data_IF_293362712859
#
_entry.id   IF_293362712859
#
_cell.length_a   1.000
_cell.length_b   1.000
_cell.length_c   1.000
_cell.angle_alpha   90.00
_cell.angle_beta   90.00
_cell.angle_gamma   90.00
#
_symmetry.space_group_name_H-M   'P 1'
#
loop_
_entity.id
_entity.type
_entity.pdbx_description
1 polymer ?
#
# COMPACT_ATOMS: atom_id res chain seq x y z
N UNK A 1 5.91 -25.92 27.37
CA UNK A 1 5.73 -25.16 28.83
C UNK A 1 5.48 -26.54 30.10
N UNK A 2 6.47 -27.01 30.07
CA UNK A 2 6.70 -28.36 31.05
C UNK A 2 6.05 -28.05 32.92
N UNK A 3 4.79 -28.46 32.87
CA UNK A 3 4.15 -28.57 34.31
C UNK A 3 4.73 -28.70 35.32
N UNK A 4 5.70 -27.96 36.24
CA UNK A 4 6.13 -29.35 37.33
C UNK A 4 5.36 -29.51 38.12
N UNK A 5 5.44 -31.38 38.28
CA UNK A 5 4.96 -32.08 39.16
C UNK A 5 5.27 -32.18 40.18
N UNK A 6 5.30 -31.74 41.29
CA UNK A 6 5.93 -31.59 42.74
C UNK A 6 6.02 -33.54 42.84
N UNK A 7 6.89 -33.83 42.33
CA UNK A 7 7.52 -35.49 43.03
C UNK A 7 7.89 -35.04 44.27
N UNK A 8 7.49 -35.74 45.60
CA UNK A 8 7.71 -35.52 46.99
C UNK A 8 9.30 -35.79 47.25
N UNK A 9 10.52 -35.48 47.38
CA UNK A 9 11.76 -35.33 47.54
C UNK A 9 11.72 -35.35 49.32
N UNK A 10 12.24 -36.00 49.52
CA UNK A 10 13.03 -36.43 51.10
C UNK A 10 13.36 -35.11 51.53
N UNK A 11 13.20 -34.53 52.67
CA UNK A 11 13.58 -33.12 53.47
C UNK A 11 15.52 -33.81 53.19
N UNK A 12 16.00 -33.63 52.61
CA UNK A 12 17.61 -32.68 52.78
C UNK A 12 18.29 -32.88 51.58
N UNK A 13 18.15 -30.96 51.08
CA UNK A 13 19.39 -30.72 51.05
C UNK A 13 19.21 -28.89 50.81
N UNK A 14 19.72 -28.59 51.73
CA UNK A 14 20.16 -27.05 51.61
C UNK A 14 19.98 -25.87 50.80
N UNK A 15 19.04 -25.00 50.93
CA UNK A 15 18.59 -23.77 50.66
C UNK A 15 19.84 -23.09 49.75
N UNK A 16 19.88 -23.33 48.47
CA UNK A 16 20.27 -22.30 47.04
C UNK A 16 19.12 -21.32 46.32
N UNK A 17 18.44 -20.22 46.09
CA UNK A 17 19.01 -19.80 45.50
C UNK A 17 18.87 -20.02 43.90
N UNK A 18 17.51 -20.31 43.28
CA UNK A 18 17.24 -20.06 41.91
C UNK A 18 17.81 -21.76 41.28
N UNK A 19 17.14 -22.53 41.20
CA UNK A 19 17.88 -23.90 40.26
C UNK A 19 18.20 -23.59 39.17
N UNK A 20 19.34 -24.36 38.77
CA UNK A 20 19.41 -24.36 37.16
C UNK A 20 18.18 -24.22 36.08
N UNK A 21 17.42 -24.83 36.49
CA UNK A 21 16.19 -25.05 35.69
C UNK A 21 14.98 -24.17 35.52
N UNK A 22 15.33 -23.00 36.47
CA UNK A 22 14.35 -22.18 36.75
C UNK A 22 15.67 -20.44 36.09
N UNK A 23 16.61 -20.66 35.93
CA UNK A 23 17.56 -19.77 35.28
C UNK A 23 17.38 -20.73 33.66
N UNK A 24 17.07 -21.39 33.44
CA UNK A 24 17.60 -21.99 32.44
C UNK A 24 15.64 -21.78 31.53
N UNK A 25 14.73 -21.61 32.08
CA UNK A 25 13.19 -20.99 31.64
C UNK A 25 13.32 -19.66 31.87
N UNK A 26 14.05 -18.83 32.84
CA UNK A 26 14.29 -17.06 32.38
C UNK A 26 14.64 -17.43 31.30
N UNK A 27 15.93 -18.01 30.61
CA UNK A 27 16.99 -17.35 29.71
C UNK A 27 16.17 -17.67 28.63
N UNK A 28 15.08 -18.86 28.32
CA UNK A 28 14.39 -19.70 27.14
C UNK A 28 13.40 -18.47 26.90
N UNK A 29 12.48 -18.03 27.96
CA UNK A 29 11.50 -17.16 28.11
C UNK A 29 12.28 -15.57 27.19
N UNK A 30 13.17 -14.84 27.82
CA UNK A 30 13.95 -14.16 27.44
C UNK A 30 14.46 -14.03 25.94
N UNK A 31 14.99 -15.60 25.95
CA UNK A 31 15.48 -15.47 23.86
C UNK A 31 13.82 -15.35 23.06
N UNK A 32 12.82 -16.33 23.71
CA UNK A 32 11.62 -15.90 22.84
C UNK A 32 11.03 -14.64 22.77
N UNK A 33 11.35 -13.89 24.48
CA UNK A 33 10.64 -12.30 23.82
C UNK A 33 11.82 -11.20 22.94
N UNK A 34 12.93 -11.55 22.78
CA UNK A 34 14.28 -10.98 22.09
C UNK A 34 14.21 -11.50 21.05
N UNK A 35 13.46 -12.71 20.29
CA UNK A 35 13.19 -12.95 18.60
C UNK A 35 11.80 -12.42 18.30
N UNK A 36 10.56 -12.10 19.14
CA UNK A 36 10.07 -11.52 18.45
C UNK A 36 10.04 -10.08 18.24
N UNK A 37 10.51 -9.38 18.70
CA UNK A 37 11.62 -7.56 18.65
C UNK A 37 12.49 -7.97 17.44
N UNK A 38 13.13 -8.73 17.39
CA UNK A 38 14.26 -9.06 16.51
C UNK A 38 13.66 -9.09 15.22
N UNK A 39 12.39 -10.09 15.13
CA UNK A 39 11.92 -10.13 13.57
C UNK A 39 10.73 -8.96 13.31
N UNK A 40 10.56 -8.20 14.30
CA UNK A 40 9.94 -7.05 13.71
C UNK A 40 10.71 -6.06 12.91
N UNK A 41 11.92 -6.03 13.86
CA UNK A 41 13.09 -4.96 13.64
C UNK A 41 13.45 -5.41 12.32
N UNK A 42 13.53 -6.69 11.89
CA UNK A 42 14.57 -7.20 10.59
C UNK A 42 13.61 -7.04 9.15
N UNK A 43 12.29 -6.82 10.09
CA UNK A 43 10.58 -6.81 8.72
C UNK A 43 10.88 -5.17 8.64
N UNK A 44 11.16 -4.58 9.68
CA UNK A 44 11.30 -2.70 9.33
C UNK A 44 12.28 -2.23 8.40
N UNK A 45 13.69 -3.26 8.78
CA UNK A 45 14.83 -2.68 8.13
C UNK A 45 14.68 -3.44 6.81
N UNK A 46 14.50 -4.21 6.49
CA UNK A 46 14.45 -4.89 5.23
C UNK A 46 13.46 -5.77 4.54
N UNK A 47 11.98 -5.90 4.84
CA UNK A 47 10.91 -6.03 4.19
C UNK A 47 11.06 -7.43 3.30
N UNK A 48 11.39 -8.27 4.60
CA UNK A 48 11.40 -9.92 4.64
C UNK A 48 10.35 -10.11 4.86
N UNK A 49 9.52 -11.02 3.35
CA UNK A 49 8.60 -12.04 3.31
C UNK A 49 9.15 -13.17 4.42
N UNK A 50 7.88 -13.58 4.84
CA UNK A 50 6.90 -14.41 5.89
C UNK A 50 7.85 -15.67 5.46
N UNK A 51 8.21 -16.56 4.59
CA UNK A 51 9.02 -17.39 3.86
C UNK A 51 10.32 -17.18 3.70
N UNK A 52 10.75 -16.46 3.48
CA UNK A 52 12.50 -16.06 3.76
C UNK A 52 12.76 -16.05 5.13
N UNK A 53 12.19 -15.76 5.47
CA UNK A 53 12.75 -15.56 7.54
C UNK A 53 12.75 -16.85 8.04
N UNK A 54 11.19 -17.67 7.96
CA UNK A 54 11.67 -19.01 8.10
C UNK A 54 12.63 -20.35 7.51
N UNK A 55 12.53 -19.59 6.66
CA UNK A 55 13.80 -20.93 5.57
C UNK A 55 14.84 -20.42 6.53
N UNK A 56 15.16 -19.12 6.60
CA UNK A 56 16.71 -18.80 6.88
C UNK A 56 16.88 -19.05 8.69
N UNK A 57 16.07 -19.00 9.04
CA UNK A 57 16.10 -18.93 10.65
C UNK A 57 15.92 -20.62 11.04
N UNK A 58 15.55 -21.66 10.06
CA UNK A 58 15.27 -22.84 10.04
C UNK A 58 16.79 -23.35 9.59
N UNK A 59 17.56 -23.07 8.48
CA UNK A 59 18.42 -22.98 8.08
C UNK A 59 19.86 -22.80 9.33
N UNK A 60 19.91 -21.42 9.99
CA UNK A 60 20.37 -21.64 10.94
C UNK A 60 20.62 -22.54 11.92
N UNK A 61 19.50 -22.35 12.28
CA UNK A 61 19.08 -23.59 13.90
C UNK A 61 19.67 -25.04 13.33
N UNK A 62 19.64 -25.58 11.67
CA UNK A 62 20.20 -26.85 11.62
C UNK A 62 21.61 -26.72 11.52
N UNK A 63 21.95 -25.58 11.24
CA UNK A 63 23.80 -25.66 11.46
C UNK A 63 24.40 -25.47 12.60
N UNK A 64 23.12 -24.98 13.61
CA UNK A 64 24.26 -24.65 14.93
C UNK A 64 23.74 -25.81 15.87
N UNK A 65 22.77 -26.90 15.68
CA UNK A 65 22.25 -27.85 16.11
C UNK A 65 22.90 -29.06 15.85
N UNK A 66 23.29 -29.07 14.55
CA UNK A 66 24.32 -30.03 13.52
C UNK A 66 25.69 -29.73 14.50
N UNK A 67 26.36 -29.43 14.54
CA UNK A 67 27.53 -29.00 15.28
C UNK A 67 27.57 -29.60 16.88
N UNK A 68 26.40 -29.11 17.13
CA UNK A 68 25.98 -29.58 18.87
C UNK A 68 26.03 -30.78 18.92
N UNK A 69 25.20 -31.51 18.07
CA UNK A 69 25.10 -32.89 18.53
C UNK A 69 25.77 -34.12 17.68
N UNK A 70 26.93 -33.34 16.48
CA UNK A 70 28.00 -33.88 16.37
C UNK A 70 28.95 -34.10 17.49
N UNK A 71 29.57 -32.77 18.18
CA UNK A 71 30.44 -32.87 19.08
C UNK A 71 29.49 -33.86 20.68
N UNK A 72 28.42 -33.69 21.01
CA UNK A 72 27.98 -34.44 22.15
C UNK A 72 27.69 -35.91 21.55
N UNK A 73 28.12 -36.90 20.46
CA UNK A 73 27.73 -37.66 20.17
C UNK A 73 26.42 -38.15 19.77
N UNK A 74 25.33 -37.87 20.29
CA UNK A 74 23.93 -38.21 20.45
C UNK A 74 24.03 -38.36 18.79
N UNK A 75 23.74 -38.21 17.84
CA UNK A 75 23.85 -37.92 16.66
C UNK A 75 23.90 -39.53 16.20
N UNK A 76 24.73 -40.45 16.40
CA UNK A 76 25.05 -41.52 16.41
C UNK A 76 24.33 -42.46 17.78
N UNK A 77 24.10 -41.97 18.48
CA UNK A 77 22.98 -43.05 19.78
C UNK A 77 21.74 -42.76 18.59
N UNK A 78 21.13 -41.85 18.06
CA UNK A 78 20.15 -41.74 17.39
C UNK A 78 20.01 -42.49 15.91
N UNK A 79 21.18 -42.73 15.16
CA UNK A 79 21.52 -43.61 14.03
C UNK A 79 21.10 -45.12 14.61
N UNK A 80 21.41 -45.54 15.93
CA UNK A 80 21.28 -46.88 16.48
C UNK A 80 20.01 -46.60 16.58
N UNK A 81 19.37 -46.19 17.61
CA UNK A 81 18.20 -46.01 17.74
C UNK A 81 17.04 -45.78 16.47
N UNK A 82 17.44 -45.43 15.54
CA UNK A 82 16.26 -45.88 14.09
C UNK A 82 16.60 -47.04 13.56
N UNK A 83 17.67 -47.06 13.56
CA UNK A 83 18.45 -48.66 12.85
C UNK A 83 17.55 -50.24 13.82
N UNK A 84 16.88 -49.62 14.90
CA UNK A 84 16.12 -50.48 16.33
C UNK A 84 14.95 -50.13 15.60
N UNK A 85 14.32 -49.19 15.83
CA UNK A 85 13.41 -48.69 15.27
C UNK A 85 12.22 -47.85 14.50
N UNK A 86 12.52 -48.44 13.19
CA UNK A 86 12.31 -47.80 11.90
C UNK A 86 10.85 -46.99 11.78
N UNK A 87 9.87 -47.13 12.17
CA UNK A 87 8.44 -47.08 12.53
C UNK A 87 8.91 -45.00 12.73
N UNK A 88 9.84 -45.08 14.28
CA UNK A 88 10.18 -43.97 14.34
C UNK A 88 10.20 -42.59 13.26
N UNK A 89 10.79 -42.92 11.86
CA UNK A 89 10.80 -42.05 10.93
C UNK A 89 9.38 -41.56 10.54
N UNK A 90 8.24 -42.21 10.39
CA UNK A 90 6.82 -41.63 10.08
C UNK A 90 6.33 -40.78 10.97
N UNK A 91 6.65 -41.41 12.44
CA UNK A 91 6.15 -40.38 13.55
C UNK A 91 6.97 -38.74 13.47
N UNK A 92 8.58 -39.18 13.18
CA UNK A 92 9.17 -38.23 12.97
C UNK A 92 8.80 -36.86 12.03
N UNK A 93 8.46 -37.34 10.49
CA UNK A 93 7.68 -37.22 9.31
C UNK A 93 6.75 -36.32 9.52
N UNK A 94 5.74 -36.78 10.43
CA UNK A 94 4.35 -36.71 10.64
C UNK A 94 4.43 -35.45 11.47
N UNK A 95 5.65 -35.06 12.60
CA UNK A 95 5.81 -34.41 13.61
C UNK A 95 6.44 -32.92 13.15
N UNK A 96 7.25 -33.31 12.23
CA UNK A 96 8.01 -32.17 11.24
C UNK A 96 6.69 -31.42 10.62
N UNK A 97 5.82 -32.14 9.58
CA UNK A 97 5.01 -31.61 8.93
C UNK A 97 4.60 -30.57 9.36
N UNK A 98 3.13 -31.35 10.51
CA UNK A 98 2.56 -30.56 11.25
C UNK A 98 3.30 -29.31 11.88
N UNK A 99 4.56 -29.53 12.60
CA UNK A 99 5.34 -28.40 13.47
C UNK A 99 5.51 -27.21 12.02
N UNK A 100 6.06 -27.49 10.51
CA UNK A 100 6.15 -26.77 9.29
C UNK A 100 4.96 -25.96 9.48
N UNK A 101 3.58 -26.71 9.57
CA UNK A 101 2.21 -25.86 9.13
C UNK A 101 1.86 -24.86 10.35
N UNK A 102 1.99 -25.43 11.32
CA UNK A 102 2.41 -24.12 12.57
C UNK A 102 2.95 -23.15 12.62
N UNK A 103 4.63 -23.49 12.10
CA UNK A 103 5.33 -22.26 11.88
C UNK A 103 5.03 -21.19 11.11
N UNK A 104 4.41 -22.06 9.80
CA UNK A 104 4.20 -21.42 8.85
C UNK A 104 3.18 -20.19 9.24
N UNK A 105 2.43 -20.66 10.06
CA UNK A 105 1.30 -19.98 10.44
C UNK A 105 1.26 -18.99 11.52
N UNK A 106 2.33 -19.26 12.26
CA UNK A 106 2.99 -18.18 13.51
C UNK A 106 3.53 -17.13 12.66
N UNK A 107 4.70 -17.66 11.47
CA UNK A 107 5.45 -16.49 10.44
C UNK A 107 4.17 -16.11 9.51
N UNK A 108 3.37 -16.21 9.52
CA UNK A 108 2.22 -15.74 8.70
C UNK A 108 1.56 -14.70 9.66
N UNK A 109 1.28 -14.80 10.59
CA UNK A 109 0.46 -14.09 11.63
C UNK A 109 1.48 -12.97 11.87
N UNK A 110 2.92 -13.04 11.87
CA UNK A 110 3.80 -11.61 12.59
C UNK A 110 3.92 -11.35 11.33
N UNK A 111 4.28 -11.68 10.16
CA UNK A 111 4.25 -10.83 8.69
C UNK A 111 3.01 -10.20 8.29
N UNK A 112 2.11 -10.57 8.79
CA UNK A 112 0.52 -9.79 8.27
C UNK A 112 0.32 -9.11 9.49
N UNK A 113 -0.14 -9.51 10.60
CA UNK A 113 -0.57 -8.44 11.65
C UNK A 113 0.86 -7.90 12.72
N UNK A 114 1.99 -8.71 12.41
CA UNK A 114 2.99 -8.02 13.64
C UNK A 114 3.03 -8.96 14.82
N UNK A 115 4.15 -8.95 15.69
CA UNK A 115 4.51 -9.73 16.60
C UNK A 115 3.50 -9.49 17.60
N UNK A 116 3.28 -8.69 17.92
CA UNK A 116 1.95 -8.35 19.07
C UNK A 116 0.57 -8.84 18.96
N UNK A 117 0.01 -9.61 17.49
CA UNK A 117 -1.21 -10.28 17.52
C UNK A 117 -0.53 -11.60 17.46
N UNK A 118 0.51 -11.76 17.24
CA UNK A 118 0.72 -13.49 17.22
C UNK A 118 1.29 -13.66 18.40
N UNK A 119 1.85 -12.96 19.59
CA UNK A 119 2.09 -13.81 21.16
C UNK A 119 0.86 -13.66 21.85
N UNK A 120 -0.23 -12.57 21.24
CA UNK A 120 -2.28 -12.74 21.81
C UNK A 120 -2.53 -14.10 21.28
N UNK A 121 -2.05 -14.40 20.31
CA UNK A 121 -3.03 -15.55 19.50
C UNK A 121 -2.05 -16.55 20.33
N UNK A 122 -0.59 -17.03 19.88
CA UNK A 122 0.16 -18.09 20.83
C UNK A 122 -0.72 -18.57 22.31
N UNK A 123 -0.33 -16.96 23.05
CA UNK A 123 -0.64 -17.06 24.40
C UNK A 123 -2.42 -17.47 25.19
N UNK A 124 -2.76 -16.60 24.11
CA UNK A 124 -4.37 -17.06 24.15
C UNK A 124 -4.76 -18.65 23.93
N UNK A 125 -3.94 -19.25 23.05
CA UNK A 125 -4.17 -20.85 22.37
C UNK A 125 -3.54 -21.64 23.62
N UNK A 126 -2.33 -21.31 24.18
CA UNK A 126 -1.58 -22.17 25.05
C UNK A 126 -1.96 -21.86 26.31
N UNK A 127 -3.04 -21.16 26.97
CA UNK A 127 -3.52 -21.08 27.95
C UNK A 127 -4.96 -22.19 27.74
N UNK A 128 -5.56 -21.73 26.92
CA UNK A 128 -6.98 -22.58 26.32
C UNK A 128 -6.83 -24.32 26.34
N UNK A 129 -5.38 -24.50 25.80
CA UNK A 129 -5.16 -25.94 25.35
C UNK A 129 -4.28 -26.47 27.59
N UNK A 130 -4.28 -25.58 28.31
CA UNK A 130 -3.50 -26.14 29.75
C UNK A 130 -4.97 -25.76 30.48
N UNK A 131 -6.05 -24.78 30.33
CA UNK A 131 -7.34 -25.11 31.05
C UNK A 131 -8.01 -26.37 30.24
N UNK A 132 -8.22 -26.79 29.13
CA UNK A 132 -8.46 -28.55 28.62
C UNK A 132 -7.99 -29.01 29.34
N UNK A 133 -6.47 -29.30 28.81
CA UNK A 133 -5.90 -30.66 29.81
C UNK A 133 -6.15 -30.68 31.57
N UNK A 134 -6.43 -29.58 32.02
CA UNK A 134 -6.83 -29.39 33.53
C UNK A 134 -8.33 -29.84 33.92
N UNK A 135 -9.30 -29.61 32.94
CA UNK A 135 -10.64 -30.11 32.67
C UNK A 135 -10.60 -31.70 32.08
N UNK A 136 -10.07 -31.49 31.14
CA UNK A 136 -10.11 -33.16 30.67
C UNK A 136 -9.53 -34.57 31.57
N UNK A 137 -8.09 -33.92 32.28
CA UNK A 137 -7.41 -34.87 33.17
C UNK A 137 -8.01 -34.75 34.56
N UNK A 138 -8.79 -33.96 35.11
CA UNK A 138 -9.43 -33.57 36.17
C UNK A 138 -8.67 -33.18 37.24
N UNK A 139 -6.56 -33.05 37.16
CA UNK A 139 -6.36 -31.91 37.94
C UNK A 139 -6.89 -30.79 38.68
N UNK A 140 -6.35 -30.13 39.31
CA UNK A 140 -6.87 -29.13 40.30
C UNK A 140 -5.50 -28.20 39.81
N UNK A 141 -5.55 -26.86 39.85
CA UNK A 141 -4.33 -25.96 39.86
C UNK A 141 -4.80 -24.84 41.37
N UNK A 142 -3.43 -24.98 41.72
CA UNK A 142 -2.82 -24.69 42.77
C UNK A 142 -3.14 -22.99 42.87
N UNK A 143 -3.64 -22.43 44.03
CA UNK A 143 -3.87 -21.06 44.02
C UNK A 143 -2.59 -20.07 43.23
N UNK A 144 -1.80 -20.64 43.60
CA UNK A 144 -0.19 -19.67 43.08
C UNK A 144 -0.75 -19.69 41.54
N UNK A 145 -0.82 -20.70 40.76
CA UNK A 145 -0.95 -21.29 39.44
C UNK A 145 -1.95 -20.03 38.80
N UNK A 146 -2.82 -20.14 39.92
CA UNK A 146 -4.10 -19.63 39.21
C UNK A 146 -4.39 -17.52 39.24
N UNK A 147 -2.85 -17.51 39.98
CA UNK A 147 -2.20 -16.11 40.11
C UNK A 147 -1.42 -15.51 39.14
N UNK A 148 -0.88 -16.41 38.43
CA UNK A 148 0.27 -16.75 37.79
C UNK A 148 -0.81 -16.61 36.25
N UNK A 149 -1.63 -17.28 36.20
CA UNK A 149 -2.87 -17.61 35.05
C UNK A 149 -3.61 -15.65 35.24
N UNK A 150 -3.65 -14.93 36.35
CA UNK A 150 -4.57 -14.02 35.93
C UNK A 150 -3.61 -12.64 35.75
N UNK A 151 -2.69 -12.78 36.10
CA UNK A 151 -0.91 -11.92 35.41
C UNK A 151 -0.95 -12.09 34.39
N UNK A 152 -0.95 -13.09 33.59
CA UNK A 152 -0.34 -12.75 32.38
C UNK A 152 -1.87 -12.46 31.39
N UNK A 153 -2.86 -12.86 31.54
CA UNK A 153 -4.01 -11.98 31.26
C UNK A 153 -4.36 -10.51 30.95
N UNK A 154 -4.00 -10.20 32.32
CA UNK A 154 -4.24 -8.68 32.52
C UNK A 154 -2.68 -8.32 32.04
N UNK A 155 -1.68 -8.59 32.01
CA UNK A 155 -0.82 -8.40 31.20
C UNK A 155 -1.23 -8.58 29.29
N UNK A 156 -1.42 -9.05 28.80
CA UNK A 156 -1.86 -9.62 27.45
C UNK A 156 -2.76 -8.59 27.33
N UNK A 157 -4.03 -8.42 27.90
CA UNK A 157 -5.24 -7.47 27.91
C UNK A 157 -4.66 -5.88 28.22
N UNK A 158 -4.06 -5.48 29.12
CA UNK A 158 -3.60 -4.36 29.10
C UNK A 158 -2.02 -3.87 28.01
N UNK A 159 -1.96 -4.96 27.21
CA UNK A 159 -1.19 -4.41 26.40
C UNK A 159 -2.25 -4.44 24.96
N UNK A 160 -2.74 -5.07 24.70
CA UNK A 160 -4.31 -5.06 23.98
C UNK A 160 -4.93 -3.55 23.85
N UNK A 161 -5.17 -3.28 25.00
CA UNK A 161 -5.83 -2.11 25.11
C UNK A 161 -4.87 -0.96 24.73
N UNK A 162 -3.65 -0.92 25.47
CA UNK A 162 -2.60 0.54 25.84
C UNK A 162 -1.04 0.14 24.74
N UNK A 163 -1.30 -1.17 24.32
CA UNK A 163 0.22 -1.08 23.61
C UNK A 163 0.04 -0.94 22.02
N UNK A 164 -1.17 -0.20 21.70
CA UNK A 164 -1.42 1.19 20.82
C UNK A 164 0.03 2.08 21.13
N UNK A 165 1.68 1.78 20.62
CA UNK A 165 2.26 2.83 20.89
C UNK A 165 1.85 3.88 19.80
N UNK A 166 2.13 4.99 20.29
CA UNK A 166 1.94 6.42 19.47
C UNK A 166 3.52 6.35 18.50
N UNK A 167 3.34 6.81 17.39
CA UNK A 167 4.60 7.27 15.85
C UNK A 167 5.78 7.87 16.91
N UNK A 168 6.97 7.62 16.62
CA UNK A 168 8.23 8.03 16.85
C UNK A 168 8.25 9.33 16.30
N UNK A 169 8.32 10.44 16.63
CA UNK A 169 8.46 12.04 16.10
C UNK A 169 9.91 11.79 15.04
N UNK A 170 9.88 12.44 14.13
CA UNK A 170 10.57 12.88 12.78
C UNK A 170 11.30 14.50 13.50
N UNK A 171 12.57 14.90 13.07
CA UNK A 171 12.92 15.72 13.25
C UNK A 171 12.73 16.84 11.82
N UNK A 172 12.29 17.97 12.06
CA UNK A 172 12.19 19.10 11.89
C UNK A 172 13.60 19.78 11.12
N UNK A 173 13.99 19.58 9.88
CA UNK A 173 14.98 20.48 9.39
C UNK A 173 14.30 21.83 8.71
N UNK A 174 14.36 22.60 9.62
CA UNK A 174 14.30 24.39 9.25
C UNK A 174 15.59 25.24 8.78
N UNK A 175 16.27 25.45 7.95
CA UNK A 175 17.36 25.77 7.27
C UNK A 175 17.46 26.32 6.00
N UNK A 176 17.62 27.03 5.51
CA UNK A 176 18.15 28.22 4.02
C UNK A 176 19.65 27.30 3.95
N UNK A 177 20.12 26.39 3.48
CA UNK A 177 20.93 25.76 3.21
C UNK A 177 21.47 26.03 2.00
N UNK A 178 23.03 26.77 1.77
CA UNK A 178 23.87 27.07 0.40
C UNK A 178 24.05 25.92 0.07
N UNK A 179 24.68 25.69 -1.59
CA UNK A 179 24.62 24.59 -2.63
C UNK A 179 25.77 24.06 -2.46
N UNK A 180 26.81 23.80 -1.02
CA UNK A 180 28.04 22.87 -0.86
C UNK A 180 27.33 21.60 -0.37
N UNK A 181 26.44 21.22 0.13
CA UNK A 181 25.70 20.36 1.27
C UNK A 181 25.16 19.35 0.86
N UNK A 182 25.24 18.67 -0.38
CA UNK A 182 24.69 17.13 -0.80
C UNK A 182 25.41 16.35 -0.11
N UNK A 183 26.64 16.40 0.54
CA UNK A 183 27.63 15.22 1.10
C UNK A 183 26.85 15.45 2.60
N UNK A 184 26.47 16.49 3.14
CA UNK A 184 25.81 16.26 4.42
C UNK A 184 24.66 15.26 4.53
N UNK A 185 23.47 14.76 3.87
CA UNK A 185 22.49 14.61 3.28
C UNK A 185 23.25 13.09 3.29
N UNK A 186 24.28 12.53 2.75
CA UNK A 186 25.11 11.81 2.77
C UNK A 186 25.61 11.21 4.18
N UNK A 187 26.34 11.84 5.01
CA UNK A 187 26.82 11.56 6.27
C UNK A 187 26.05 11.33 7.42
N UNK A 188 24.78 12.04 7.32
CA UNK A 188 23.81 11.93 8.54
C UNK A 188 22.88 10.70 8.45
N UNK A 189 23.21 9.90 7.46
CA UNK A 189 22.70 8.72 7.04
C UNK A 189 23.02 7.18 9.08
N UNK A 190 24.36 7.43 9.02
CA UNK A 190 24.87 6.96 10.04
C UNK A 190 24.40 7.17 11.60
N UNK A 191 23.86 7.78 12.43
CA UNK A 191 24.04 8.59 13.64
C UNK A 191 23.05 7.98 14.13
N UNK A 192 22.58 6.85 14.32
CA UNK A 192 21.88 6.15 15.35
C UNK A 192 21.36 6.26 16.90
N UNK A 193 21.74 7.45 17.04
CA UNK A 193 21.52 7.95 18.89
C UNK A 193 20.91 9.30 19.38
N UNK A 194 19.91 9.70 19.43
CA UNK A 194 19.86 10.91 20.06
C UNK A 194 18.13 11.06 20.18
N UNK A 195 17.90 10.75 21.72
CA UNK A 195 16.26 10.67 21.95
C UNK A 195 15.89 12.18 21.85
N UNK A 196 15.00 13.02 21.49
CA UNK A 196 14.07 14.02 21.39
C UNK A 196 13.09 13.98 22.12
N UNK A 197 12.64 14.99 22.98
CA UNK A 197 11.95 15.46 23.77
C UNK A 197 11.01 16.61 23.18
N UNK A 198 9.68 16.57 23.47
CA UNK A 198 8.63 17.11 22.43
C UNK A 198 8.12 16.59 21.69
N UNK A 199 6.84 16.55 21.57
CA UNK A 199 6.36 15.72 20.79
C UNK A 199 5.08 17.32 19.94
N UNK A 200 4.95 17.41 18.62
CA UNK A 200 4.51 17.83 17.91
C UNK A 200 3.33 17.55 17.20
N UNK A 201 2.63 17.05 17.32
CA UNK A 201 1.90 16.69 15.76
C UNK A 201 1.97 17.27 14.71
N UNK A 202 1.81 15.82 13.51
CA UNK A 202 2.28 16.05 12.28
C UNK A 202 0.74 17.29 11.72
N UNK A 203 0.77 18.02 11.69
CA UNK A 203 -0.67 19.04 11.14
C UNK A 203 -0.42 19.19 9.71
N UNK A 204 -1.23 18.31 8.65
CA UNK A 204 -1.29 18.43 7.23
C UNK A 204 -2.50 19.69 6.81
N UNK A 205 -1.79 20.62 6.20
CA UNK A 205 -2.51 21.77 5.49
C UNK A 205 -3.83 21.37 4.41
N UNK A 206 -3.39 20.44 3.93
CA UNK A 206 -4.19 20.07 3.03
C UNK A 206 -4.27 18.85 2.63
N UNK A 207 -4.23 17.94 1.52
CA UNK A 207 -4.21 16.52 1.04
C UNK A 207 -2.78 15.73 0.95
N UNK A 208 -2.94 14.44 1.29
CA UNK A 208 -1.54 13.68 1.36
C UNK A 208 -1.56 13.35 -0.46
N UNK A 209 -0.49 13.53 -0.93
CA UNK A 209 0.11 13.28 -2.02
C UNK A 209 1.27 11.93 -1.45
N UNK A 210 1.25 10.61 -2.21
CA UNK A 210 1.93 9.64 -2.03
C UNK A 210 2.36 8.87 -3.18
N UNK A 211 3.85 8.29 -2.90
CA UNK A 211 4.74 8.59 -3.99
C UNK A 211 5.19 9.62 -5.04
N UNK A 212 6.60 8.34 -5.58
CA UNK A 212 7.60 8.88 -6.34
C UNK A 212 7.43 10.12 -7.73
N UNK A 213 6.44 9.60 -8.41
CA UNK A 213 6.11 9.90 -9.63
C UNK A 213 5.15 11.21 -9.30
N UNK A 214 4.14 10.94 -8.79
CA UNK A 214 2.99 12.01 -8.18
C UNK A 214 3.35 13.57 -8.06
N UNK A 215 4.75 12.99 -6.47
CA UNK A 215 5.28 14.24 -5.98
C UNK A 215 6.32 15.03 -6.67
N UNK A 216 7.06 13.97 -7.92
CA UNK A 216 7.85 14.80 -8.34
C UNK A 216 7.46 15.58 -9.58
N UNK A 217 6.16 15.30 -9.95
CA UNK A 217 5.63 15.57 -10.98
C UNK A 217 4.69 17.41 -10.59
N UNK A 218 4.27 17.05 -9.62
CA UNK A 218 3.61 18.30 -8.81
C UNK A 218 4.66 18.63 -8.46
N UNK A 219 5.74 18.76 -7.97
CA UNK A 219 6.78 19.93 -7.68
C UNK A 219 7.51 20.55 -9.18
N UNK A 220 7.52 19.54 -10.41
CA UNK A 220 7.75 20.11 -11.29
C UNK A 220 6.43 21.18 -11.92
N UNK A 221 5.14 20.67 -11.81
CA UNK A 221 4.14 21.35 -12.82
C UNK A 221 4.08 22.94 -11.52
N UNK A 222 3.88 22.88 -10.53
CA UNK A 222 3.54 24.24 -9.58
C UNK A 222 1.90 24.80 -9.93
N UNK A 223 0.71 23.17 -10.50
CA UNK A 223 -0.45 24.25 -10.35
C UNK A 223 -0.86 23.59 -9.10
N UNK A 224 -0.55 23.46 -7.75
CA UNK A 224 -0.72 23.55 -6.68
C UNK A 224 0.23 23.69 -5.40
N UNK A 225 -0.40 24.09 -4.32
CA UNK A 225 0.73 24.64 -3.65
C UNK A 225 1.12 23.31 -2.81
N UNK A 226 2.54 23.09 -2.76
CA UNK A 226 3.27 22.23 -1.86
C UNK A 226 3.66 22.44 -0.37
N UNK A 227 2.82 22.25 0.73
CA UNK A 227 3.18 22.68 1.94
C UNK A 227 4.49 22.21 2.71
N UNK A 228 4.90 20.79 2.32
CA UNK A 228 6.32 20.30 2.40
C UNK A 228 6.05 18.41 1.76
N UNK A 229 7.54 17.95 1.92
CA UNK A 229 7.70 16.70 1.35
C UNK A 229 8.65 16.32 2.70
N UNK A 230 7.51 15.07 2.95
CA UNK A 230 7.95 13.86 3.63
C UNK A 230 8.32 13.09 3.47
N UNK A 231 9.52 12.44 4.03
CA UNK A 231 10.46 11.49 3.23
C UNK A 231 11.08 10.49 4.24
N UNK A 232 11.05 8.96 3.60
CA UNK A 232 11.94 8.40 4.53
C UNK A 232 13.36 7.71 3.62
N UNK A 233 14.38 7.64 3.83
CA UNK A 233 15.48 7.40 3.09
C UNK A 233 15.75 5.89 2.90
N UNK A 234 15.86 5.80 1.41
CA UNK A 234 15.36 4.73 0.83
C UNK A 234 15.99 3.99 -0.62
N UNK A 235 15.79 5.01 -1.43
CA UNK A 235 16.05 4.83 -2.69
C UNK A 235 17.00 6.77 -3.50
N UNK A 236 17.55 6.26 -4.63
CA UNK A 236 18.28 7.24 -5.57
C UNK A 236 17.30 7.97 -6.10
N UNK A 237 15.98 7.44 -6.41
CA UNK A 237 15.13 8.04 -7.27
C UNK A 237 14.52 9.10 -5.92
N UNK A 238 14.25 8.77 -4.87
CA UNK A 238 14.10 9.73 -3.33
C UNK A 238 14.94 10.81 -3.62
N UNK A 239 16.54 10.98 -3.84
CA UNK A 239 17.45 11.67 -3.64
C UNK A 239 17.38 12.72 -4.46
N UNK A 240 17.14 12.28 -5.75
CA UNK A 240 16.78 13.10 -7.22
C UNK A 240 15.40 14.43 -7.06
N UNK A 241 13.96 13.57 -5.71
CA UNK A 241 13.15 14.49 -6.07
C UNK A 241 13.17 15.22 -4.79
N UNK A 242 14.23 14.96 -3.68
CA UNK A 242 14.11 16.18 -2.19
C UNK A 242 15.33 16.81 -3.02
N UNK A 243 16.44 17.01 -4.09
CA UNK A 243 17.15 17.86 -4.76
C UNK A 243 16.27 18.85 -5.28
N UNK A 244 15.13 18.43 -5.90
CA UNK A 244 14.20 19.08 -6.43
C UNK A 244 13.30 20.18 -6.09
N UNK A 245 12.99 19.36 -4.53
CA UNK A 245 11.40 20.18 -3.43
C UNK A 245 12.76 21.07 -2.72
N UNK A 246 14.22 21.02 -2.76
CA UNK A 246 15.00 21.60 -2.01
C UNK A 246 15.46 23.27 -2.65
N UNK A 247 15.74 23.00 -3.60
CA UNK A 247 15.79 23.79 -4.87
C UNK A 247 14.38 24.76 -5.15
N UNK A 248 13.26 24.34 -4.77
CA UNK A 248 12.17 25.48 -4.58
C UNK A 248 12.11 25.68 -3.49
N UNK A 249 12.78 25.74 -2.53
CA UNK A 249 12.37 25.97 -1.10
C UNK A 249 11.45 25.70 -0.44
N UNK A 250 11.10 24.39 -0.86
CA UNK A 250 9.93 23.69 0.07
C UNK A 250 10.47 22.86 1.22
N UNK A 251 9.74 22.75 2.47
CA UNK A 251 9.86 22.38 3.46
C UNK A 251 10.38 20.48 3.32
N UNK A 252 11.43 20.50 3.71
CA UNK A 252 11.53 18.74 3.53
C UNK A 252 12.09 18.45 4.94
N UNK A 253 10.60 16.92 5.56
CA UNK A 253 11.20 16.96 6.95
C UNK A 253 11.51 15.36 6.50
N UNK A 254 12.23 14.96 7.31
CA UNK A 254 12.64 13.26 7.25
C UNK A 254 11.63 12.57 8.34
N UNK A 255 11.11 11.42 8.34
CA UNK A 255 9.78 10.44 8.80
C UNK A 255 9.94 9.00 8.86
N UNK A 256 9.70 8.73 10.45
CA UNK A 256 9.73 7.31 10.22
C UNK A 256 8.66 6.30 9.14
N UNK A 257 9.21 5.15 8.61
CA UNK A 257 8.32 4.73 7.67
C UNK A 257 6.97 3.89 8.41
N UNK A 258 6.57 3.88 9.73
CA UNK A 258 5.72 3.89 10.24
C UNK A 258 4.87 5.21 10.42
N UNK A 259 5.24 5.91 10.24
CA UNK A 259 4.32 7.74 10.16
C UNK A 259 4.16 8.18 8.78
N UNK A 260 5.17 7.44 7.56
CA UNK A 260 4.35 7.38 6.07
C UNK A 260 3.61 6.72 5.67
N UNK A 261 3.33 5.56 6.25
CA UNK A 261 2.10 4.30 6.41
C UNK A 261 0.90 5.52 6.92
N UNK A 262 1.27 5.98 7.77
CA UNK A 262 -0.21 6.77 8.91
C UNK A 262 -0.28 7.89 8.10
N UNK A 263 0.61 8.78 7.33
CA UNK A 263 0.08 9.44 6.57
C UNK A 263 -0.30 9.32 5.05
N UNK A 264 0.07 8.87 4.30
CA UNK A 264 -0.33 8.05 3.14
C UNK A 264 -1.74 7.46 3.61
N UNK A 265 -2.27 6.17 4.31
CA UNK A 265 -3.43 5.91 4.89
C UNK A 265 -4.63 7.36 4.87
N UNK A 266 -4.19 8.50 4.67
CA UNK A 266 -4.68 9.57 4.81
C UNK A 266 -6.04 9.68 3.02
N UNK A 267 -5.11 9.34 2.83
CA UNK A 267 -5.52 9.42 0.71
C UNK A 267 -6.12 7.95 0.29
N UNK A 268 -5.36 7.04 0.91
CA UNK A 268 -6.28 5.61 0.12
C UNK A 268 -5.47 4.79 1.51
N UNK A 269 -6.53 4.01 2.11
CA UNK A 269 -6.38 3.02 2.75
C UNK A 269 -5.50 1.74 2.20
N UNK A 270 -4.71 1.50 1.67
CA UNK A 270 -3.68 0.93 1.34
C UNK A 270 -2.32 1.44 0.31
N UNK A 271 -2.13 2.80 0.65
CA UNK A 271 -1.58 3.63 -0.29
C UNK A 271 0.17 3.36 -0.31
N UNK A 272 0.47 2.52 -0.98
CA UNK A 272 1.73 2.95 -1.64
C UNK A 272 2.53 3.93 -1.60
N UNK A 273 3.24 4.44 -0.77
CA UNK A 273 3.70 5.93 -0.84
C UNK A 273 5.07 5.94 -1.58
N UNK A 274 5.96 4.66 -1.52
CA UNK A 274 7.10 4.15 -1.96
C UNK A 274 7.77 5.16 -1.17
N UNK A 275 8.31 5.44 -0.13
CA UNK A 275 9.32 6.24 0.81
C UNK A 275 8.77 7.45 0.68
N UNK A 276 8.01 8.26 0.21
CA UNK A 276 7.71 9.82 0.24
C UNK A 276 6.11 10.29 0.08
N UNK A 277 6.07 11.13 0.66
CA UNK A 277 4.44 12.14 0.93
C UNK A 277 4.71 13.05 0.51
N UNK A 278 3.57 14.03 -0.08
CA UNK A 278 3.62 15.73 -0.10
C UNK A 278 2.54 16.34 0.83
N UNK A 279 2.33 16.92 1.83
CA UNK A 279 1.20 17.86 2.43
C UNK A 279 1.24 18.98 1.19
N UNK A 280 0.04 18.87 0.50
CA UNK A 280 -0.75 19.67 -0.58
C UNK A 280 -2.00 20.11 -0.77
N UNK A 281 -2.01 21.50 -1.29
CA UNK A 281 -3.17 21.70 -1.42
C UNK A 281 -4.04 21.12 -2.32
N UNK A 282 -5.26 21.16 -2.47
CA UNK A 282 -6.49 20.96 -3.41
C UNK A 282 -6.17 21.10 -4.83
N UNK A 283 -6.29 20.51 -5.71
CA UNK A 283 -5.90 20.80 -6.97
C UNK A 283 -7.16 20.95 -7.41
N UNK A 284 -7.16 22.29 -8.66
CA UNK A 284 -8.51 23.01 -8.41
C UNK A 284 -8.26 23.65 -10.03
N UNK A 285 -9.17 22.36 -10.90
CA UNK A 285 -9.04 22.93 -12.57
C UNK A 285 -9.86 24.44 -12.68
N UNK A 286 -8.85 24.70 -13.53
CA UNK A 286 -9.23 25.96 -14.48
C UNK A 286 -10.60 25.96 -15.35
N UNK A 287 -11.09 26.46 -15.48
CA UNK A 287 -12.20 26.57 -16.68
C UNK A 287 -11.81 26.81 -18.00
N UNK A 288 -12.56 26.17 -19.08
CA UNK A 288 -12.17 26.31 -20.05
C UNK A 288 -12.56 27.79 -20.58
N UNK A 289 -11.30 28.55 -21.39
CA UNK A 289 -11.47 29.65 -22.18
C UNK A 289 -11.67 28.88 -23.99
N UNK A 290 -12.26 29.98 -24.73
CA UNK A 290 -12.61 29.82 -26.12
C UNK A 290 -11.19 30.20 -26.87
N UNK A 291 -10.39 31.39 -26.33
CA UNK A 291 -9.04 31.53 -26.75
C UNK A 291 -7.83 30.17 -26.37
N UNK A 292 -8.59 28.71 -25.40
CA UNK A 292 -7.31 27.72 -25.44
C UNK A 292 -7.18 27.03 -26.48
N UNK A 293 -7.42 27.46 -27.98
CA UNK A 293 -7.81 26.41 -28.98
C UNK A 293 -6.50 26.99 -30.04
N UNK A 294 -5.59 25.59 -30.42
CA UNK A 294 -4.63 26.05 -31.25
C UNK A 294 -4.96 25.85 -32.84
N UNK A 295 -4.49 26.68 -33.42
CA UNK A 295 -5.09 26.11 -35.11
C UNK A 295 -4.63 25.26 -35.57
N UNK A 296 -3.94 24.19 -34.83
CA UNK A 296 -3.28 22.79 -35.21
C UNK A 296 -4.87 22.12 -34.85
N UNK A 297 -4.27 20.57 -35.59
CA UNK A 297 -5.40 19.49 -35.35
C UNK A 297 -5.43 19.34 -33.67
N UNK A 298 -6.76 19.52 -33.29
CA UNK A 298 -6.87 19.39 -31.59
C UNK A 298 -7.82 18.62 -31.54
N UNK A 299 -7.30 17.44 -30.75
CA UNK A 299 -8.74 16.30 -29.75
C UNK A 299 -8.90 16.46 -27.93
N UNK A 300 -9.49 17.36 -27.97
CA UNK A 300 -10.38 17.50 -26.92
C UNK A 300 -11.11 15.76 -26.09
N UNK A 301 -11.27 15.76 -24.94
CA UNK A 301 -11.62 15.05 -24.35
C UNK A 301 -12.61 15.28 -23.27
N UNK A 302 -13.91 15.02 -23.55
CA UNK A 302 -14.62 15.25 -22.50
C UNK A 302 -15.24 14.33 -21.39
N UNK A 303 -14.70 14.19 -20.02
CA UNK A 303 -15.24 13.25 -19.04
C UNK A 303 -16.71 13.84 -18.23
N UNK A 304 -17.53 12.96 -18.74
CA UNK A 304 -18.98 13.01 -18.08
C UNK A 304 -19.61 11.75 -17.07
N UNK A 305 -19.26 12.23 -16.11
CA UNK A 305 -19.78 11.25 -14.75
C UNK A 305 -18.94 9.82 -14.37
N UNK A 306 -17.85 10.04 -14.81
CA UNK A 306 -16.76 9.30 -14.08
C UNK A 306 -16.42 9.15 -12.34
N UNK A 307 -16.60 8.07 -11.94
CA UNK A 307 -17.20 7.70 -10.38
C UNK A 307 -15.24 7.50 -9.70
N UNK A 308 -14.70 6.20 -10.83
CA UNK A 308 -13.88 5.90 -9.95
C UNK A 308 -12.48 6.48 -10.36
N UNK A 309 -11.52 7.14 -8.95
CA UNK A 309 -10.69 7.89 -9.29
C UNK A 309 -9.39 6.97 -9.93
N UNK A 310 -9.63 5.55 -10.18
CA UNK A 310 -8.28 4.75 -10.82
C UNK A 310 -9.34 4.65 -12.37
N UNK A 311 -10.19 4.71 -13.00
CA UNK A 311 -10.54 4.95 -14.31
C UNK A 311 -10.05 6.49 -14.78
N UNK A 312 -10.47 7.53 -14.00
CA UNK A 312 -10.45 8.76 -14.29
C UNK A 312 -9.10 8.96 -14.23
N UNK A 313 -7.75 8.45 -13.50
CA UNK A 313 -6.43 8.87 -13.59
C UNK A 313 -6.03 7.83 -14.51
N UNK A 314 -6.63 6.72 -14.97
CA UNK A 314 -6.01 5.68 -16.19
C UNK A 314 -6.41 6.91 -17.55
N UNK A 315 -7.61 7.27 -18.02
CA UNK A 315 -7.71 8.39 -19.28
C UNK A 315 -6.82 9.06 -19.10
N UNK A 316 -6.56 10.30 -17.83
CA UNK A 316 -5.95 11.21 -18.44
C UNK A 316 -4.67 10.97 -18.53
N UNK A 317 -3.68 10.04 -17.85
CA UNK A 317 -2.49 9.12 -18.05
C UNK A 317 -2.80 8.97 -19.93
N UNK A 318 -3.44 8.22 -20.60
CA UNK A 318 -3.89 7.89 -21.73
C UNK A 318 -3.59 8.78 -22.70
N UNK A 319 -4.82 9.74 -22.24
CA UNK A 319 -4.96 10.70 -22.75
C UNK A 319 -3.68 11.47 -23.45
N UNK A 320 -2.93 11.90 -22.34
CA UNK A 320 -1.16 12.76 -22.18
C UNK A 320 -0.63 12.19 -23.10
N UNK A 321 -0.21 10.48 -23.03
CA UNK A 321 0.48 10.10 -23.77
C UNK A 321 0.03 9.87 -25.50
N UNK A 322 -1.31 9.79 -25.18
CA UNK A 322 -1.46 10.21 -26.96
C UNK A 322 -2.04 11.90 -27.19
N UNK A 323 -1.15 12.34 -26.69
CA UNK A 323 -1.18 13.66 -27.48
C UNK A 323 -2.64 14.16 -27.33
N UNK A 324 -4.00 13.99 -26.39
CA UNK A 324 -4.94 14.85 -26.60
C UNK A 324 -4.59 16.24 -26.30
N UNK A 325 -4.67 17.18 -26.39
CA UNK A 325 -4.46 18.55 -26.22
C UNK A 325 -5.23 18.85 -25.56
N UNK A 326 -6.34 18.85 -24.85
CA UNK A 326 -7.42 19.36 -23.80
C UNK A 326 -8.33 17.82 -22.86
N UNK A 327 -7.95 17.51 -21.59
CA UNK A 327 -9.57 16.91 -21.05
C UNK A 327 -9.98 17.88 -20.29
N UNK A 328 -11.07 17.66 -20.44
CA UNK A 328 -12.18 18.50 -19.72
C UNK A 328 -13.14 17.67 -18.90
N UNK A 329 -13.32 18.33 -17.60
CA UNK A 329 -14.29 17.30 -16.57
C UNK A 329 -15.58 18.58 -16.32
N UNK A 330 -16.37 18.49 -16.83
CA UNK A 330 -17.71 19.64 -16.76
C UNK A 330 -17.91 19.64 -15.41
N UNK A 331 -17.74 21.13 -14.32
CA UNK A 331 -18.35 20.72 -12.98
C UNK A 331 -19.71 20.01 -12.59
N UNK A 332 -20.71 19.91 -13.70
CA UNK A 332 -22.19 19.37 -13.87
C UNK A 332 -21.68 17.61 -13.30
N UNK A 333 -21.06 17.05 -14.17
CA UNK A 333 -20.96 16.15 -14.50
C UNK A 333 -19.59 15.45 -13.48
N UNK A 334 -18.57 16.22 -12.91
CA UNK A 334 -17.82 16.08 -12.28
C UNK A 334 -18.19 15.11 -10.89
N UNK A 335 -18.48 13.84 -10.70
CA UNK A 335 -18.42 12.78 -9.69
C UNK A 335 -17.23 12.33 -9.04
N UNK A 336 -15.87 13.00 -9.52
CA UNK A 336 -14.78 12.27 -9.01
C UNK A 336 -13.77 13.29 -8.91
N UNK A 337 -13.48 13.62 -7.35
CA UNK A 337 -12.76 14.71 -7.16
C UNK A 337 -10.97 14.38 -7.74
N UNK A 338 -10.13 16.02 -8.10
CA UNK A 338 -9.27 15.35 -8.56
C UNK A 338 -8.07 15.58 -7.61
N UNK A 339 -8.65 14.74 -6.98
CA UNK A 339 -7.50 14.21 -5.78
C UNK A 339 -6.32 13.49 -5.80
N UNK A 340 -5.24 13.09 -4.27
CA UNK A 340 -3.79 12.31 -4.65
C UNK A 340 -4.16 11.26 -5.19
N UNK A 341 -5.37 10.47 -5.26
CA UNK A 341 -5.69 9.02 -5.75
C UNK A 341 -5.35 9.01 -6.82
N UNK A 342 -6.29 10.01 -7.57
CA UNK A 342 -6.29 10.50 -9.35
C UNK A 342 -4.78 10.82 -9.61
N UNK A 343 -4.11 11.46 -8.71
CA UNK A 343 -2.74 11.82 -9.20
C UNK A 343 -2.11 10.53 -9.32
N UNK A 344 -2.08 9.64 -8.34
CA UNK A 344 -1.31 8.74 -8.27
C UNK A 344 -1.78 7.47 -9.39
N UNK A 345 -3.22 7.37 -9.72
CA UNK A 345 -3.51 6.60 -10.47
C UNK A 345 -3.26 6.87 -12.23
N UNK A 346 -3.02 8.26 -12.45
CA UNK A 346 -1.85 8.66 -13.32
C UNK A 346 -0.77 8.97 -13.43
N UNK A 347 0.24 7.92 -12.58
CA UNK A 347 1.67 8.10 -12.50
C UNK A 347 2.03 9.45 -12.34
N UNK A 348 1.19 10.71 -12.09
CA UNK A 348 2.10 11.78 -11.53
C UNK A 348 1.40 12.75 -12.89
N UNK A 349 0.29 12.24 -14.00
CA UNK A 349 0.11 13.12 -15.28
C UNK A 349 -1.03 14.06 -15.06
N UNK A 350 -1.55 13.70 -13.67
CA UNK A 350 -2.60 15.27 -12.92
C UNK A 350 -2.32 16.31 -13.10
N UNK A 351 -1.08 16.26 -12.00
CA UNK A 351 -0.03 17.55 -12.22
C UNK A 351 0.19 18.11 -13.18
N UNK A 352 1.07 17.86 -14.12
CA UNK A 352 1.50 18.22 -15.50
C UNK A 352 0.32 18.77 -16.23
N UNK A 353 -0.90 17.98 -16.68
CA UNK A 353 -1.70 18.10 -17.22
C UNK A 353 -3.23 17.59 -16.49
N UNK A 354 -3.30 18.81 -15.98
CA UNK A 354 -4.68 18.70 -15.24
C UNK A 354 -5.73 19.54 -16.53
N UNK A 355 -6.96 18.58 -15.88
CA UNK A 355 -8.23 18.91 -16.80
C UNK A 355 -9.08 19.78 -16.21
N UNK A 356 -9.51 20.60 -17.12
CA UNK A 356 -10.32 22.02 -17.50
C UNK A 356 -11.41 21.43 -16.85
N UNK A 357 -12.50 22.79 -16.66
CA UNK A 357 -13.40 22.58 -15.98
C UNK A 357 -14.07 23.42 -16.94
N UNK A 358 -15.88 23.01 -16.77
CA UNK A 358 -17.25 24.10 -17.28
C UNK A 358 -17.52 24.43 -16.32
N UNK A 359 -17.85 25.44 -15.40
CA UNK A 359 -18.98 25.44 -14.25
C UNK A 359 -20.13 25.82 -15.03
N UNK A 360 -20.42 26.52 -15.99
CA UNK A 360 -21.58 26.57 -16.39
C UNK A 360 -21.73 26.14 -17.85
N UNK A 361 -23.35 26.24 -18.18
CA UNK A 361 -23.53 25.23 -18.98
C UNK A 361 -22.72 24.46 -20.47
N UNK A 362 -22.70 23.46 -19.70
CA UNK A 362 -21.86 22.20 -20.82
C UNK A 362 -22.65 21.84 -22.36
N UNK A 363 -23.98 22.57 -22.50
CA UNK A 363 -24.70 22.38 -23.50
C UNK A 363 -24.27 23.62 -24.79
N UNK A 364 -24.22 24.67 -23.99
CA UNK A 364 -24.02 25.87 -24.78
C UNK A 364 -22.50 26.14 -25.32
N UNK A 365 -22.01 25.45 -24.33
CA UNK A 365 -20.26 25.08 -24.72
C UNK A 365 -20.19 24.25 -25.71
N UNK A 366 -20.82 23.45 -26.08
CA UNK A 366 -20.76 22.41 -26.93
C UNK A 366 -21.11 23.12 -28.30
N UNK A 367 -22.05 24.22 -28.31
CA UNK A 367 -22.80 24.69 -29.08
C UNK A 367 -22.11 25.38 -29.88
N UNK A 368 -21.41 26.24 -29.11
CA UNK A 368 -20.71 27.21 -29.58
C UNK A 368 -19.19 26.72 -30.28
N UNK A 369 -18.55 25.40 -29.52
CA UNK A 369 -17.49 24.65 -30.55
C UNK A 369 -18.11 24.43 -32.10
N UNK A 370 -19.32 23.29 -32.07
CA UNK A 370 -19.77 23.18 -33.20
C UNK A 370 -20.33 24.31 -34.12
N UNK A 371 -20.46 25.29 -33.69
CA UNK A 371 -20.44 26.47 -34.39
C UNK A 371 -19.15 26.68 -35.24
N UNK A 372 -17.78 27.06 -34.42
CA UNK A 372 -16.56 27.16 -34.39
C UNK A 372 -15.75 25.80 -35.09
N UNK A 373 -16.61 25.60 -35.70
CA UNK A 373 -15.84 23.72 -36.86
C UNK A 373 -15.80 22.45 -35.88
N UNK A 374 -15.93 22.37 -35.14
CA UNK A 374 -15.68 21.73 -34.06
C UNK A 374 -16.61 20.48 -34.68
N UNK A 375 -15.71 18.98 -34.62
CA UNK A 375 -16.91 17.57 -34.70
C UNK A 375 -16.77 16.83 -33.25
N UNK A 376 -18.20 16.86 -32.58
CA UNK A 376 -18.53 16.51 -31.28
C UNK A 376 -19.22 15.13 -31.65
N UNK A 377 -18.06 14.39 -30.85
CA UNK A 377 -18.23 12.43 -31.43
C UNK A 377 -18.65 11.98 -30.05
N UNK A 378 -19.89 12.02 -29.83
CA UNK A 378 -20.35 10.60 -28.36
C UNK A 378 -19.32 9.11 -28.74
N UNK A 379 -19.78 8.39 -27.36
CA UNK A 379 -18.94 7.27 -27.43
C UNK A 379 -20.39 6.37 -26.93
N UNK A 380 -20.61 5.01 -27.55
CA UNK A 380 -21.83 4.55 -27.34
C UNK A 380 -21.58 2.98 -27.08
N UNK A 381 -22.51 2.37 -26.75
CA UNK A 381 -21.67 0.81 -26.41
C UNK A 381 -22.68 0.20 -27.69
N UNK A 382 -21.81 -1.04 -28.28
CA UNK A 382 -22.40 -1.80 -29.71
C UNK A 382 -23.54 -2.41 -29.20
N UNK A 383 -24.28 -1.93 -30.09
CA UNK A 383 -25.92 -2.63 -30.56
C UNK A 383 -25.70 -3.40 -32.18
N UNK A 384 -26.29 -4.61 -32.09
CA UNK A 384 -26.90 -5.31 -33.45
C UNK A 384 -28.08 -4.45 -34.14
N UNK A 385 -28.66 -3.93 -33.55
CA UNK A 385 -29.81 -2.72 -33.91
C UNK A 385 -29.87 -1.40 -34.02
N UNK A 386 -28.29 -0.98 -33.38
CA UNK A 386 -28.30 0.56 -33.64
C UNK A 386 -28.16 0.74 -35.18
N UNK A 387 -29.10 1.15 -35.91
CA UNK A 387 -27.98 2.11 -36.99
C UNK A 387 -27.04 1.97 -36.95
N UNK A 388 -25.58 1.49 -36.91
CA UNK A 388 -24.60 1.90 -37.04
C UNK A 388 -24.59 2.73 -37.86
N UNK A 389 -23.95 4.00 -37.73
CA UNK A 389 -23.97 5.42 -38.62
C UNK A 389 -22.64 4.94 -39.34
N UNK A 390 -22.51 4.41 -40.09
CA UNK A 390 -21.58 4.08 -40.79
C UNK A 390 -20.39 4.41 -40.21
N UNK A 391 -18.86 4.43 -39.93
CA UNK A 391 -18.22 5.21 -39.27
C UNK A 391 -17.25 6.15 -40.56
N UNK A 392 -18.11 7.35 -40.48
CA UNK A 392 -17.55 8.54 -41.75
C UNK A 392 -16.18 8.99 -41.26
N UNK A 393 -15.18 8.85 -41.61
CA UNK A 393 -14.14 10.17 -40.91
C UNK A 393 -14.67 11.54 -41.37
N UNK A 394 -14.14 12.04 -39.79
CA UNK A 394 -14.74 13.28 -40.54
C UNK A 394 -13.30 14.11 -40.82
N UNK A 395 -13.43 15.07 -42.02
CA UNK A 395 -12.48 15.70 -42.46
C UNK A 395 -12.03 16.98 -41.70
N UNK A 396 -12.86 17.33 -40.58
CA UNK A 396 -12.36 18.65 -39.87
C UNK A 396 -11.38 18.26 -38.36
N UNK A 397 -10.37 19.17 -38.91
CA UNK A 397 -9.11 19.15 -38.28
C UNK A 397 -9.56 19.41 -36.35
N UNK A 398 -10.80 19.54 -35.43
CA UNK A 398 -10.87 19.46 -34.35
C UNK A 398 -12.02 18.62 -34.13
N UNK A 399 -11.90 17.95 -32.43
CA UNK A 399 -12.28 16.84 -32.39
C UNK A 399 -12.50 16.75 -31.01
N UNK A 400 -14.09 16.93 -30.35
CA UNK A 400 -13.79 16.39 -28.77
C UNK A 400 -14.82 15.48 -28.95
N UNK A 401 -14.12 14.57 -28.09
CA UNK A 401 -14.42 12.69 -27.54
C UNK A 401 -15.86 13.26 -26.01
N UNK A 402 -16.64 12.66 -26.50
CA UNK A 402 -17.29 12.88 -25.39
C UNK A 402 -17.14 10.75 -24.30
N UNK A 403 -16.44 11.42 -23.26
CA UNK A 403 -16.89 10.01 -22.78
C UNK A 403 -17.95 9.74 -21.60
N UNK A 404 -18.94 8.99 -21.56
CA UNK A 404 -19.50 8.57 -20.34
C UNK A 404 -19.26 8.02 -19.15
N UNK A 405 -20.24 7.53 -18.14
CA UNK A 405 -19.64 6.57 -17.14
C UNK A 405 -20.06 5.06 -17.59
N UNK A 406 -19.17 4.33 -16.93
CA UNK A 406 -19.27 2.45 -17.05
C UNK A 406 -20.79 2.18 -17.44
N UNK A 407 -21.59 2.37 -16.18
CA UNK A 407 -23.07 2.38 -16.19
C UNK A 407 -23.93 3.04 -16.99
N UNK A 408 -23.98 4.16 -17.13
CA UNK A 408 -25.34 4.81 -17.38
C UNK A 408 -24.36 5.69 -18.77
N UNK A 409 -23.52 5.40 -19.52
CA UNK A 409 -23.39 6.22 -20.80
C UNK A 409 -23.03 7.59 -20.58
N UNK A 410 -23.36 8.28 -21.39
CA UNK A 410 -23.28 9.81 -21.80
C UNK A 410 -24.27 10.05 -21.51
N UNK A 411 -24.48 11.72 -20.91
CA UNK A 411 -25.27 11.37 -20.62
C UNK A 411 -26.51 12.49 -22.02
N UNK A 412 -27.67 11.81 -22.07
CA UNK A 412 -28.84 11.31 -22.89
C UNK A 412 -28.97 13.32 -23.60
N UNK A 413 -28.60 14.39 -22.70
CA UNK A 413 -28.97 16.16 -22.91
C UNK A 413 -27.81 16.30 -23.87
N UNK A 414 -26.56 15.43 -23.87
CA UNK A 414 -25.78 15.89 -24.67
C UNK A 414 -25.54 14.98 -26.15
N UNK A 415 -26.68 14.48 -26.14
CA UNK A 415 -26.73 13.28 -27.55
C UNK A 415 -27.16 14.52 -28.60
N UNK A 416 -27.58 15.36 -28.45
CA UNK A 416 -28.41 16.70 -29.97
C UNK A 416 -26.90 17.15 -30.10
N UNK A 417 -26.02 17.32 -29.45
CA UNK A 417 -24.96 18.23 -29.66
C UNK A 417 -23.71 16.84 -30.33
N UNK A 418 -24.25 15.62 -30.30
CA UNK A 418 -22.98 14.61 -31.16
C UNK A 418 -23.73 14.45 -32.35
N UNK A 419 -22.20 15.41 -33.23
CA UNK A 419 -22.71 14.75 -34.76
C UNK A 419 -22.48 13.62 -35.18
N UNK A 420 -21.88 12.74 -34.30
CA UNK A 420 -21.87 11.56 -35.15
C UNK A 420 -21.71 9.96 -33.59
N UNK A 421 -21.54 9.75 -33.75
CA UNK A 421 -21.26 7.98 -32.65
C UNK A 421 -20.23 7.37 -33.27
N UNK A 422 -19.27 7.09 -31.92
CA UNK A 422 -18.45 6.06 -32.19
C UNK A 422 -18.70 4.75 -30.79
N UNK A 423 -17.92 3.71 -31.50
CA UNK A 423 -18.44 2.05 -30.62
C UNK A 423 -17.05 1.40 -30.61
N UNK A 424 -16.56 0.69 -30.10
CA UNK A 424 -15.66 -0.69 -30.25
C UNK A 424 -16.60 -1.95 -30.43
N UNK A 425 -16.29 -2.31 -32.03
CA UNK A 425 -16.96 -3.51 -32.47
C UNK A 425 -16.40 -4.37 -31.49
N UNK A 426 -16.67 -5.52 -30.89
CA UNK A 426 -16.51 -6.87 -30.56
C UNK A 426 -16.14 -7.47 -31.31
N UNK A 427 -15.09 -8.76 -30.93
CA UNK A 427 -14.06 -9.39 -31.94
C UNK A 427 -14.72 -10.89 -31.69
N UNK A 428 -15.67 -11.03 -31.01
CA UNK A 428 -16.38 -12.03 -31.53
C UNK A 428 -18.33 -12.07 -30.97
N UNK A 429 -18.61 -13.00 -30.65
CA UNK A 429 -20.10 -12.47 -29.71
C UNK A 429 -20.08 -12.51 -28.15
N UNK A 430 -20.67 -11.70 -27.63
CA UNK A 430 -20.68 -11.46 -26.63
C UNK A 430 -21.54 -12.19 -25.46
N UNK A 431 -20.75 -12.66 -24.60
CA UNK A 431 -22.03 -12.90 -23.73
C UNK A 431 -22.75 -11.83 -23.22
N UNK A 432 -23.92 -12.17 -22.76
CA UNK A 432 -25.16 -11.15 -22.19
C UNK A 432 -24.30 -10.16 -20.69
N UNK A 433 -23.77 -10.96 -20.33
CA UNK A 433 -23.50 -10.50 -18.85
C UNK A 433 -22.29 -9.27 -19.31
N UNK A 434 -21.51 -9.42 -20.77
CA UNK A 434 -20.42 -8.56 -21.23
C UNK A 434 -20.72 -7.74 -22.13
N UNK A 435 -21.35 -6.67 -22.22
CA UNK A 435 -21.41 -5.38 -22.69
C UNK A 435 -20.90 -4.43 -23.35
N UNK A 436 -19.68 -4.36 -22.47
CA UNK A 436 -18.48 -3.06 -22.77
C UNK A 436 -17.36 -3.48 -22.01
N UNK A 437 -16.42 -2.35 -22.62
CA UNK A 437 -14.94 -2.85 -21.96
C UNK A 437 -14.63 -1.42 -20.63
N UNK A 438 -14.40 -1.49 -19.83
CA UNK A 438 -13.72 -0.63 -18.83
C UNK A 438 -13.22 1.27 -19.45
N UNK A 439 -13.78 2.08 -18.70
CA UNK A 439 -14.30 3.40 -19.73
C UNK A 439 -12.35 3.66 -20.13
N UNK A 440 -11.74 3.22 -19.02
CA UNK A 440 -10.05 3.04 -19.44
C UNK A 440 -9.46 3.38 -20.81
N UNK A 441 -9.87 1.71 -20.99
CA UNK A 441 -9.41 0.85 -22.06
C UNK A 441 -10.45 1.39 -23.38
N UNK A 442 -11.31 1.86 -23.08
CA UNK A 442 -12.49 1.95 -24.37
C UNK A 442 -12.16 3.51 -24.52
N UNK A 443 -11.11 4.62 -23.94
CA UNK A 443 -10.91 5.83 -24.36
C UNK A 443 -9.99 5.58 -24.86
N UNK A 444 -8.73 5.21 -24.25
CA UNK A 444 -7.52 4.64 -25.21
C UNK A 444 -7.61 3.99 -26.80
N UNK A 445 -8.41 3.21 -26.60
CA UNK A 445 -8.94 2.36 -28.47
C UNK A 445 -9.46 3.63 -29.11
N UNK A 446 -10.97 4.45 -28.39
CA UNK A 446 -11.40 5.78 -29.25
C UNK A 446 -10.36 6.59 -29.62
N UNK A 447 -9.80 7.03 -28.77
CA UNK A 447 -8.85 7.94 -29.19
C UNK A 447 -8.01 7.66 -30.35
N UNK A 448 -7.09 6.48 -30.36
CA UNK A 448 -6.34 5.69 -30.90
C UNK A 448 -7.36 5.94 -32.76
N UNK A 449 -8.12 5.05 -33.01
CA UNK A 449 -9.10 5.36 -33.89
C UNK A 449 -9.21 6.98 -34.55
N UNK A 450 -9.46 7.67 -33.53
CA UNK A 450 -9.69 8.99 -34.00
C UNK A 450 -8.16 9.58 -34.66
N UNK A 451 -6.90 9.19 -34.13
CA UNK A 451 -5.64 9.50 -34.63
C UNK A 451 -5.38 8.98 -35.92
N UNK A 452 -6.13 7.63 -35.97
CA UNK A 452 -5.78 7.00 -37.47
C UNK A 452 -6.46 7.81 -38.39
N UNK A 453 -7.66 8.23 -38.24
CA UNK A 453 -8.55 9.25 -39.39
C UNK A 453 -7.72 10.16 -40.10
N UNK A 454 -6.60 10.93 -39.57
CA UNK A 454 -5.44 12.01 -40.12
C UNK A 454 -4.43 10.82 -40.60
N UNK A 455 -3.97 10.15 -40.53
CA UNK A 455 -2.84 9.66 -41.15
C UNK A 455 -3.07 9.18 -42.79
#
# INVERSE_FOLDING_TARGET
MFMFKDVKVDDKSDGSLLGLGEIMLLLSLTCDGLTGAVQERMKLDYQTKSGHMMTSMNKWSVFYLGIALTATGELWEFFGFVQRHPSVLYELGLFSIASALGQYFIFMCVSEFGPLPCSICTTTRKFFTVMGSVVIFGNSLMPRQWMGATLVFTGLFLDGLYGREAPKKAMILKGRFSSGNLQILRRMSFNKRRRPSNVEAIFTQGEILSGIHPVQMALKAKNRKIHQVMYNPGSKRTETLLELAFARGIPIKQVAFAELNILASQAEKKAVHQGVVADVSRLIPTDIRNEDVDTRENLWVLLCGLKDPMNVGAVIRSCYFMGVNRVICPAEYAQCPLSPVVSKASAGVLEIFPPFSISHDVQGFLHDQIQSGWDVIGSEVYSDTAQASEYHPSTKPKRILILGSEGSGMPEELEPFCQRFIHIKPGRDLDPCVDSLNVSVAAALLIEQLRHDHK
#
